data_IF_416231360771
#
_entry.id   IF_416231360771
#
_cell.length_a   1.000
_cell.length_b   1.000
_cell.length_c   1.000
_cell.angle_alpha   90.00
_cell.angle_beta   90.00
_cell.angle_gamma   90.00
#
_symmetry.space_group_name_H-M   'P 1'
#
loop_
_entity.id
_entity.type
_entity.pdbx_description
1 polymer ?
#
# COMPACT_ATOMS: atom_id res chain seq x y z
N UNK A 1 12.23 0.79 5.05
CA UNK A 1 11.01 1.68 4.28
C UNK A 1 10.53 0.36 3.51
N UNK A 2 9.03 0.24 3.34
CA UNK A 2 8.45 -0.93 2.24
C UNK A 2 7.53 0.31 0.84
N UNK A 3 7.33 -0.09 0.11
CA UNK A 3 6.34 0.06 -0.66
C UNK A 3 5.05 -0.85 -0.44
N UNK A 4 3.74 0.60 -0.61
CA UNK A 4 2.93 -0.28 -0.55
C UNK A 4 1.61 0.35 -1.90
N UNK A 5 0.91 -0.53 -1.94
CA UNK A 5 -0.33 0.04 -3.11
C UNK A 5 -1.87 -0.46 -1.84
N UNK A 6 -2.78 -0.02 -2.64
CA UNK A 6 -4.22 -0.33 -2.34
C UNK A 6 -4.73 0.21 -3.87
N UNK A 7 -6.12 -0.43 -3.94
CA UNK A 7 -6.52 -0.38 -5.44
C UNK A 7 -8.02 -0.85 -5.08
N UNK A 8 -9.29 -0.17 -5.74
CA UNK A 8 -10.65 -0.79 -5.97
C UNK A 8 -10.55 -1.61 -7.35
N UNK A 9 -11.32 -2.22 -7.53
CA UNK A 9 -12.11 -3.44 -8.47
C UNK A 9 -11.40 -2.13 -10.30
N UNK A 10 -12.30 -1.33 -9.92
CA UNK A 10 -11.48 -0.17 -10.95
C UNK A 10 -10.28 0.07 -11.73
N UNK A 11 -9.96 0.31 -10.52
CA UNK A 11 -8.60 1.21 -10.34
C UNK A 11 -7.61 -0.35 -10.62
N UNK A 12 -7.89 -1.32 -10.43
CA UNK A 12 -6.64 -2.31 -10.85
C UNK A 12 -7.59 -2.61 -12.63
N UNK A 13 -8.30 -2.55 -12.83
CA UNK A 13 -8.43 -3.03 -14.31
C UNK A 13 -7.68 -1.51 -15.24
N UNK A 14 -7.80 -0.42 -14.99
CA UNK A 14 -6.84 0.80 -15.51
C UNK A 14 -5.79 0.62 -15.41
N UNK A 15 -4.91 0.56 -14.26
CA UNK A 15 -3.90 -0.27 -13.98
C UNK A 15 -3.12 -1.05 -15.18
N UNK A 16 -3.67 -2.41 -14.95
CA UNK A 16 -3.74 -3.51 -15.92
C UNK A 16 -3.70 -2.99 -16.97
N UNK A 17 -4.76 -2.45 -17.61
CA UNK A 17 -5.02 -2.20 -19.42
C UNK A 17 -3.63 -1.17 -19.78
N UNK A 18 -3.71 0.29 -18.68
CA UNK A 18 -2.76 1.07 -19.07
C UNK A 18 -1.16 1.25 -19.04
N UNK A 19 -1.10 0.31 -18.12
CA UNK A 19 0.53 -0.16 -17.52
C UNK A 19 1.47 -1.35 -17.62
N UNK A 20 0.21 -2.21 -17.33
CA UNK A 20 0.38 -3.82 -16.57
C UNK A 20 0.41 -3.59 -14.86
N UNK A 21 -0.72 -4.05 -14.44
CA UNK A 21 -0.35 -4.60 -12.92
C UNK A 21 0.99 -4.93 -12.45
N UNK A 22 1.34 -5.97 -12.81
CA UNK A 22 2.53 -6.70 -12.56
C UNK A 22 4.01 -5.70 -12.74
N UNK A 23 3.83 -4.79 -13.96
CA UNK A 23 4.65 -3.59 -13.52
C UNK A 23 4.69 -2.71 -12.85
N UNK A 24 3.75 -2.31 -12.49
CA UNK A 24 3.51 -1.55 -11.13
C UNK A 24 3.71 -1.81 -9.96
N UNK A 25 3.78 -3.17 -9.10
CA UNK A 25 4.82 -4.23 -8.60
C UNK A 25 5.78 -4.15 -8.28
N UNK A 26 6.42 -4.36 -9.53
CA UNK A 26 7.71 -4.59 -9.68
C UNK A 26 8.77 -3.11 -10.01
N UNK A 27 7.89 -2.08 -10.15
CA UNK A 27 8.50 -1.00 -10.31
C UNK A 27 8.55 -0.59 -8.58
N UNK A 28 7.38 -0.80 -7.94
CA UNK A 28 7.59 -0.45 -6.53
C UNK A 28 8.81 -1.46 -5.33
N UNK A 29 8.60 -2.67 -5.79
CA UNK A 29 9.69 -3.55 -5.32
C UNK A 29 10.96 -2.99 -5.39
N UNK A 30 11.74 -3.12 -6.87
CA UNK A 30 13.05 -2.02 -7.62
C UNK A 30 13.08 -0.76 -6.48
N UNK A 31 12.45 -0.01 -6.38
CA UNK A 31 12.09 1.79 -4.97
C UNK A 31 12.68 0.82 -3.81
N UNK A 32 12.04 0.31 -3.62
CA UNK A 32 12.26 -0.31 -1.60
C UNK A 32 11.16 -1.32 -1.29
N UNK A 33 11.72 -2.62 -1.61
CA UNK A 33 11.09 -4.11 -1.46
C UNK A 33 12.33 -5.27 -1.18
N UNK A 34 11.94 -6.39 -1.97
CA UNK A 34 12.59 -7.57 -2.22
C UNK A 34 13.03 -8.35 -1.15
N UNK A 35 12.66 -8.10 0.46
CA UNK A 35 12.68 -9.26 1.14
C UNK A 35 10.92 -9.87 1.33
N UNK A 36 10.20 -10.38 0.55
CA UNK A 36 8.92 -10.62 0.51
C UNK A 36 8.00 -9.57 -0.03
N UNK A 37 6.81 -10.04 -0.35
CA UNK A 37 5.61 -9.58 -1.18
C UNK A 37 4.37 -10.40 -0.73
N UNK A 38 3.68 -9.55 -0.27
CA UNK A 38 2.18 -9.88 0.18
C UNK A 38 1.18 -9.13 -0.41
N UNK A 39 0.13 -9.70 -0.12
CA UNK A 39 -1.58 -9.51 -1.05
C UNK A 39 -2.82 -9.24 0.02
N UNK A 40 -3.61 -8.62 -0.05
CA UNK A 40 -4.93 -9.25 0.42
C UNK A 40 -5.98 -8.51 -0.57
N UNK A 41 -6.61 -9.86 -0.93
CA UNK A 41 -8.10 -9.87 -1.76
C UNK A 41 -8.77 -9.27 -0.92
N UNK A 42 -9.60 -8.48 -1.04
CA UNK A 42 -11.03 -8.16 -0.03
C UNK A 42 -11.97 -8.30 -1.28
N UNK A 43 -13.26 -9.43 -1.31
CA UNK A 43 -14.01 -9.72 -1.85
C UNK A 43 -15.31 -8.21 -2.04
N UNK A 44 -16.03 -8.83 -2.97
CA UNK A 44 -17.55 -7.94 -3.32
C UNK A 44 -18.32 -8.16 -1.90
N UNK A 45 -18.39 -9.52 -1.39
CA UNK A 45 -19.53 -10.60 -0.29
C UNK A 45 -18.80 -9.94 1.60
N UNK A 46 -17.44 -9.01 1.33
CA UNK A 46 -16.84 -8.84 2.42
C UNK A 46 -15.74 -10.10 2.88
N UNK A 47 -15.57 -11.12 2.67
CA UNK A 47 -14.53 -11.64 2.78
C UNK A 47 -13.57 -11.37 2.20
N UNK A 48 -12.07 -11.80 2.44
CA UNK A 48 -10.99 -11.73 2.50
C UNK A 48 -10.04 -12.71 2.65
N UNK A 49 -9.13 -12.88 1.40
CA UNK A 49 -7.72 -13.88 1.40
C UNK A 49 -6.38 -13.19 1.41
N UNK A 50 -5.24 -13.34 2.20
CA UNK A 50 -3.78 -13.43 2.54
C UNK A 50 -3.19 -14.66 1.50
N UNK A 51 -2.34 -13.73 1.01
CA UNK A 51 -0.86 -14.09 0.25
C UNK A 51 0.13 -13.55 0.39
N UNK A 52 1.23 -14.04 0.86
CA UNK A 52 2.21 -13.29 1.28
C UNK A 52 3.43 -14.33 1.24
N UNK A 53 5.17 -14.43 1.05
CA UNK A 53 5.95 -15.11 1.26
C UNK A 53 7.14 -14.22 0.87
N UNK A 54 8.26 -14.85 1.24
CA UNK A 54 9.67 -13.88 1.02
C UNK A 54 9.90 -14.96 -0.93
N UNK A 55 9.27 -15.51 -1.50
CA UNK A 55 9.52 -15.60 -2.76
C UNK A 55 8.67 -16.27 -3.49
N UNK A 56 7.55 -14.89 -3.12
CA UNK A 56 6.11 -15.03 -3.57
C UNK A 56 6.77 -13.74 -4.96
N UNK A 57 6.22 -14.22 -6.09
CA UNK A 57 6.46 -12.90 -7.35
C UNK A 57 5.38 -12.58 -7.63
N UNK A 58 5.21 -10.89 -7.84
CA UNK A 58 5.16 -9.72 -8.48
C UNK A 58 4.14 -10.32 -9.76
N UNK A 59 4.32 -11.49 -10.84
CA UNK A 59 4.02 -12.40 -11.68
C UNK A 59 2.82 -12.92 -11.18
N UNK A 60 3.12 -13.97 -10.28
CA UNK A 60 2.04 -14.73 -9.45
C UNK A 60 1.06 -14.03 -8.98
N UNK A 61 1.70 -12.57 -8.59
CA UNK A 61 0.18 -11.88 -8.08
C UNK A 61 -0.81 -11.36 -8.55
N UNK A 62 0.19 -10.77 -9.57
CA UNK A 62 -0.94 -10.33 -10.91
C UNK A 62 -1.78 -10.87 -11.60
N UNK A 63 -1.23 -11.89 -11.70
CA UNK A 63 -2.37 -13.11 -12.27
C UNK A 63 -3.25 -13.64 -11.64
N UNK A 64 -2.37 -13.64 -10.45
CA UNK A 64 -3.96 -14.21 -9.37
C UNK A 64 -5.07 -12.87 -8.68
N UNK A 65 -4.43 -12.01 -9.15
CA UNK A 65 -5.32 -10.33 -8.69
C UNK A 65 -6.16 -10.67 -10.65
N UNK A 66 -5.63 -10.90 -11.87
CA UNK A 66 -6.88 -10.74 -13.08
C UNK A 66 -7.34 -12.31 -12.80
N UNK A 67 -6.84 -13.26 -12.22
CA UNK A 67 -8.20 -14.35 -12.42
C UNK A 67 -9.26 -14.18 -11.58
N UNK A 68 -9.34 -13.21 -10.31
CA UNK A 68 -10.39 -13.16 -9.59
C UNK A 68 -11.02 -11.71 -9.34
N UNK A 69 -10.76 -11.14 -10.60
CA UNK A 69 -10.98 -9.42 -10.69
C UNK A 69 -12.50 -9.22 -10.86
N UNK A 70 -13.18 -10.19 -11.30
CA UNK A 70 -14.69 -10.37 -10.74
C UNK A 70 -15.15 -10.23 -10.09
N UNK A 71 -14.18 -11.11 -8.54
CA UNK A 71 -15.45 -11.26 -7.18
C UNK A 71 -14.33 -9.80 -6.39
N UNK A 72 -13.10 -9.18 -6.39
CA UNK A 72 -12.51 -8.24 -6.27
C UNK A 72 -13.12 -7.09 -6.14
N UNK A 73 -13.22 -6.77 -4.14
CA UNK A 73 -13.72 -4.75 -4.45
C UNK A 73 -12.59 -4.17 -4.30
N UNK A 74 -11.69 -4.64 -3.32
CA UNK A 74 -10.23 -3.80 -3.21
C UNK A 74 -9.34 -4.76 -3.20
N UNK A 75 -7.56 -4.53 -3.67
CA UNK A 75 -6.86 -5.44 -3.19
C UNK A 75 -5.94 -4.22 -2.23
N UNK A 76 -4.95 -4.59 -1.43
CA UNK A 76 -3.99 -4.07 -0.27
C UNK A 76 -2.67 -4.92 -0.75
N UNK A 77 -1.63 -4.52 -1.31
CA UNK A 77 -0.51 -5.21 -2.01
C UNK A 77 0.54 -4.58 -1.29
N UNK A 78 1.29 -5.19 -0.86
CA UNK A 78 2.90 -4.69 0.18
C UNK A 78 4.35 -5.82 -0.41
N UNK A 79 5.12 -4.76 -0.91
CA UNK A 79 6.60 -5.42 -0.89
C UNK A 79 7.52 -4.70 0.51
N UNK A 80 8.44 -5.89 1.16
CA UNK A 80 8.77 -5.56 2.28
C UNK A 80 10.03 -5.44 1.76
N UNK A 81 11.02 -4.28 2.31
CA UNK A 81 12.27 -4.36 3.07
C UNK A 81 12.57 -4.31 4.62
N UNK A 82 12.78 -5.32 4.78
CA UNK A 82 13.08 -5.40 6.67
C UNK A 82 13.90 -4.60 6.90
N UNK A 83 13.27 -4.11 8.46
CA UNK A 83 13.77 -3.06 9.08
C UNK A 83 13.59 -3.48 10.63
N UNK A 84 12.50 -4.60 10.97
CA UNK A 84 12.55 -5.14 12.00
C UNK A 84 11.80 -6.86 11.42
N UNK A 85 12.21 -7.69 12.50
CA UNK A 85 11.99 -8.79 12.61
C UNK A 85 12.70 -9.41 11.36
N UNK A 86 13.14 -10.98 11.36
CA UNK A 86 13.56 -11.87 10.60
C UNK A 86 13.24 -11.80 9.10
N UNK A 87 13.56 -12.01 8.00
CA UNK A 87 13.20 -12.30 6.56
C UNK A 87 12.52 -13.30 6.31
N UNK A 88 11.54 -14.00 6.50
CA UNK A 88 10.95 -15.24 6.10
C UNK A 88 9.11 -14.82 5.63
N UNK A 89 8.46 -15.68 5.55
CA UNK A 89 7.10 -15.71 4.86
C UNK A 89 5.98 -15.28 6.42
N UNK A 90 6.79 -15.44 7.56
CA UNK A 90 5.31 -14.51 8.39
C UNK A 90 5.57 -13.01 8.64
N UNK A 91 6.81 -12.87 8.55
CA UNK A 91 6.88 -11.21 8.40
C UNK A 91 6.62 -10.52 7.34
N UNK A 92 6.64 -11.12 6.35
CA UNK A 92 5.32 -10.32 4.92
C UNK A 92 4.37 -10.10 5.43
N UNK A 93 3.64 -8.64 5.03
CA UNK A 93 2.93 -8.13 5.12
C UNK A 93 1.77 -8.77 3.79
N UNK A 94 0.60 -8.15 4.17
CA UNK A 94 -0.14 -7.65 5.58
C UNK A 94 -0.54 -8.68 6.36
N UNK A 95 -0.85 -8.50 7.88
CA UNK A 95 -1.03 -8.69 8.94
C UNK A 95 -2.66 -8.72 8.95
N UNK A 96 -2.82 -10.00 10.05
CA UNK A 96 -4.46 -9.77 9.93
C UNK A 96 -4.65 -10.17 11.46
N UNK A 97 -5.60 -10.05 12.40
CA UNK A 97 -6.26 -9.98 13.62
C UNK A 97 -7.73 -9.94 13.63
N UNK A 98 -8.49 -11.12 13.71
CA UNK A 98 -9.97 -10.89 14.08
C UNK A 98 -10.98 -9.66 13.01
N UNK A 99 -10.45 -10.23 11.85
CA UNK A 99 -11.53 -9.49 10.58
C UNK A 99 -11.20 -8.14 10.08
N UNK A 100 -9.60 -7.96 10.93
CA UNK A 100 -8.67 -6.78 10.95
C UNK A 100 -7.25 -6.88 9.88
N UNK A 101 -7.48 -6.33 8.75
CA UNK A 101 -6.22 -6.68 7.98
C UNK A 101 -5.41 -4.69 8.28
N UNK A 102 -4.02 -5.25 8.24
CA UNK A 102 -3.29 -3.86 8.40
C UNK A 102 -1.73 -4.16 7.47
N UNK A 103 -1.23 -3.39 6.54
CA UNK A 103 0.41 -3.12 6.23
C UNK A 103 0.85 -1.80 6.45
N UNK A 104 1.79 -1.89 6.70
CA UNK A 104 2.58 -0.53 7.62
C UNK A 104 3.76 -0.38 5.96
N UNK A 105 3.99 1.08 5.62
CA UNK A 105 5.01 1.35 5.32
C UNK A 105 5.87 2.35 6.53
N UNK A 106 6.89 1.82 7.32
CA UNK A 106 7.55 2.55 8.33
C UNK A 106 8.03 1.56 9.38
N UNK A 107 8.98 2.72 9.93
CA UNK A 107 9.39 1.26 11.19
C UNK A 107 8.62 2.67 12.42
N UNK A 108 7.94 2.06 13.16
CA UNK A 108 7.43 2.54 14.72
C UNK A 108 8.31 1.83 15.98
N UNK A 109 8.75 3.35 16.83
CA UNK A 109 9.20 3.07 18.26
C UNK A 109 8.47 2.98 19.14
N UNK A 110 7.35 4.04 19.16
CA UNK A 110 6.02 4.08 20.50
C UNK A 110 5.15 3.28 20.48
N UNK A 111 5.05 1.66 20.70
CA UNK A 111 3.79 1.15 20.13
C UNK A 111 3.62 0.26 21.77
N UNK A 112 2.12 -0.68 21.87
CA UNK A 112 2.44 -1.21 23.31
C UNK A 112 3.06 -2.49 22.29
N UNK A 113 4.18 -3.08 23.38
CA UNK A 113 4.76 -4.38 22.83
C UNK A 113 3.29 -5.22 23.47
N UNK A 114 2.96 -5.93 22.92
CA UNK A 114 2.03 -7.47 23.13
C UNK A 114 3.15 -8.59 23.25
N UNK A 115 3.98 -9.07 22.35
CA UNK A 115 4.56 -9.58 22.12
C UNK A 115 6.00 -9.70 21.27
N UNK A 116 7.32 -9.41 22.19
CA UNK A 116 8.55 -9.10 21.54
C UNK A 116 8.74 -10.18 20.27
N UNK A 117 8.09 -11.18 19.99
CA UNK A 117 8.80 -11.93 19.00
C UNK A 117 8.17 -11.47 17.77
N UNK A 118 7.12 -10.52 18.16
CA UNK A 118 6.33 -9.92 16.58
C UNK A 118 6.94 -8.73 15.93
N UNK A 119 6.46 -8.26 14.53
CA UNK A 119 7.08 -6.70 14.20
C UNK A 119 6.14 -5.61 14.93
N UNK A 120 6.64 -5.16 14.51
CA UNK A 120 6.45 -3.27 14.91
C UNK A 120 4.35 -3.08 14.86
N UNK A 121 4.54 -3.59 13.36
CA UNK A 121 3.24 -3.72 12.80
C UNK A 121 2.00 -4.85 13.47
N UNK A 122 2.39 -5.93 13.95
CA UNK A 122 1.39 -6.96 14.33
C UNK A 122 1.29 -6.56 15.75
N UNK A 123 2.19 -5.75 16.46
CA UNK A 123 2.35 -5.78 18.21
C UNK A 123 1.23 -4.16 18.39
N UNK A 124 1.24 -3.08 17.13
CA UNK A 124 0.36 -2.28 16.70
C UNK A 124 -1.19 -2.78 16.16
N UNK A 125 -1.28 -4.02 15.44
CA UNK A 125 -2.25 -4.22 15.23
C UNK A 125 -3.66 -5.48 16.35
N UNK A 126 -2.74 -5.83 17.46
CA UNK A 126 -2.81 -6.44 18.25
C UNK A 126 -3.12 -5.82 19.16
N UNK A 127 -2.76 -4.63 19.53
CA UNK A 127 -2.50 -3.83 20.80
C UNK A 127 -4.12 -2.50 20.79
N UNK A 128 -4.38 -2.85 18.89
CA UNK A 128 -5.17 -2.00 18.67
C UNK A 128 -6.96 -2.01 18.56
N UNK A 129 -7.71 -1.62 19.28
CA UNK A 129 -9.21 -2.02 19.25
C UNK A 129 -9.79 -1.39 17.98
N UNK A 130 -9.17 -0.28 17.44
CA UNK A 130 -10.17 0.36 16.22
C UNK A 130 -8.89 0.84 15.53
N UNK A 131 -8.19 -0.39 14.46
CA UNK A 131 -7.48 0.22 13.88
C UNK A 131 -7.59 1.53 12.46
N UNK A 132 -8.53 1.76 12.07
CA UNK A 132 -8.94 2.71 11.11
C UNK A 132 -8.65 4.05 12.38
N UNK A 133 -8.78 4.51 13.22
CA UNK A 133 -8.52 5.93 13.88
C UNK A 133 -7.30 5.62 14.89
N UNK A 134 -6.85 4.28 15.49
CA UNK A 134 -5.53 4.37 16.13
C UNK A 134 -4.41 4.61 15.37
N UNK A 135 -4.53 3.85 14.26
CA UNK A 135 -2.66 4.08 13.70
C UNK A 135 -2.56 5.40 13.53
N UNK A 136 -3.53 6.71 13.20
CA UNK A 136 -3.89 7.94 12.72
C UNK A 136 -2.60 8.46 13.74
N UNK A 137 -2.21 7.80 15.09
CA UNK A 137 -1.03 8.57 15.75
C UNK A 137 0.05 7.68 15.53
N UNK A 138 0.19 7.10 14.80
CA UNK A 138 1.70 6.41 14.39
C UNK A 138 2.34 7.36 13.07
N UNK A 139 4.01 7.51 13.16
CA UNK A 139 4.67 8.16 12.21
C UNK A 139 4.93 7.38 10.49
N UNK A 140 3.39 6.96 10.32
CA UNK A 140 4.19 5.53 8.80
C UNK A 140 2.82 5.92 8.27
N UNK A 141 2.97 4.79 6.99
CA UNK A 141 1.95 4.87 6.17
C UNK A 141 1.22 3.53 6.40
N UNK A 142 -0.35 3.76 7.03
CA UNK A 142 -1.10 2.47 7.03
C UNK A 142 -1.88 1.85 5.85
N UNK A 143 -2.02 1.18 5.60
CA UNK A 143 -3.56 0.51 4.73
C UNK A 143 -3.74 -0.35 5.29
N UNK A 144 -5.42 -0.73 5.22
CA UNK A 144 -6.08 -1.46 5.86
C UNK A 144 -7.37 -1.52 5.43
N UNK A 145 -8.17 -2.76 6.10
CA UNK A 145 -9.20 -3.19 6.13
C UNK A 145 -9.66 -3.43 7.36
N UNK A 146 -10.97 -2.96 7.72
CA UNK A 146 -11.63 -2.98 9.10
C UNK A 146 -13.48 -2.75 8.45
N UNK A 147 -14.34 -3.65 9.80
CA UNK A 147 -15.79 -3.32 9.57
C UNK A 147 -16.10 -3.22 8.31
N UNK A 148 -15.67 -3.88 7.37
CA UNK A 148 -16.39 -3.74 5.66
C UNK A 148 -15.83 -3.13 4.90
N UNK A 149 -14.69 -1.48 5.63
CA UNK A 149 -13.90 -0.80 4.89
C UNK A 149 -12.44 -0.61 4.38
N UNK A 150 -12.42 -0.40 4.03
CA UNK A 150 -10.79 -0.22 3.39
C UNK A 150 -10.18 1.29 4.01
N UNK A 151 -9.02 1.57 4.36
CA UNK A 151 -8.63 2.49 5.04
C UNK A 151 -7.25 3.21 4.41
N UNK A 152 -6.66 3.87 4.74
CA UNK A 152 -5.51 4.72 4.25
C UNK A 152 -5.25 5.73 5.14
N UNK A 153 -3.99 5.46 5.99
CA UNK A 153 -3.81 6.60 7.41
C UNK A 153 -1.98 7.19 6.96
N UNK A 154 -1.93 7.81 6.05
CA UNK A 154 -0.64 8.66 6.21
C UNK A 154 -0.30 10.05 7.17
N UNK A 155 0.53 9.81 8.07
CA UNK A 155 1.03 10.77 8.67
C UNK A 155 2.52 10.95 8.55
N UNK A 156 3.25 10.45 7.78
CA UNK A 156 4.26 10.24 7.46
C UNK A 156 4.82 9.41 6.48
N UNK A 157 5.78 10.25 5.62
CA UNK A 157 6.19 8.93 4.07
C UNK A 157 5.06 9.45 3.11
N UNK A 158 5.81 8.42 1.89
CA UNK A 158 4.84 9.01 0.71
C UNK A 158 3.49 8.07 0.37
N UNK A 159 2.37 8.92 0.16
CA UNK A 159 1.57 8.04 -0.23
C UNK A 159 0.75 9.03 -1.56
N UNK A 160 1.15 8.48 -2.60
CA UNK A 160 -0.14 9.06 -3.83
C UNK A 160 -1.39 8.66 -4.20
N UNK A 161 -2.08 9.45 -4.98
CA UNK A 161 -3.38 9.35 -4.76
C UNK A 161 -3.85 9.20 -6.66
N UNK A 162 -4.41 8.34 -7.39
CA UNK A 162 -4.53 8.25 -8.39
C UNK A 162 -6.29 7.67 -8.56
N UNK A 163 -6.73 9.02 -8.91
CA UNK A 163 -8.61 9.16 -9.64
C UNK A 163 -8.50 8.79 -10.67
N UNK A 164 -9.07 7.37 -11.24
CA UNK A 164 -9.10 6.78 -12.38
C UNK A 164 -10.69 7.20 -13.25
N UNK A 165 -10.62 7.98 -14.68
CA UNK A 165 -11.62 8.16 -15.24
C UNK A 165 -13.06 7.06 -14.89
N UNK A 166 -12.88 6.01 -14.99
CA UNK A 166 -13.29 4.89 -14.55
C UNK A 166 -14.14 5.03 -13.10
N UNK A 167 -14.10 5.88 -12.33
CA UNK A 167 -14.07 5.44 -11.02
C UNK A 167 -12.94 4.91 -9.93
N UNK A 168 -12.14 4.09 -10.90
CA UNK A 168 -11.13 3.33 -10.17
C UNK A 168 -10.44 4.44 -9.08
N UNK A 169 -9.97 3.81 -8.05
CA UNK A 169 -9.00 4.47 -6.89
C UNK A 169 -7.95 3.86 -7.13
N UNK A 170 -6.75 4.44 -7.41
CA UNK A 170 -5.45 3.36 -6.49
C UNK A 170 -4.43 4.47 -5.61
N UNK A 171 -3.95 3.81 -4.46
CA UNK A 171 -3.11 4.71 -3.85
C UNK A 171 -1.72 3.91 -4.04
N UNK A 172 -0.53 4.67 -3.81
CA UNK A 172 0.67 3.90 -3.63
C UNK A 172 1.60 4.29 -3.07
N UNK A 173 2.46 4.31 -3.07
CA UNK A 173 3.73 4.76 -2.24
C UNK A 173 4.54 5.63 -2.94
N UNK A 174 4.50 5.42 -4.09
CA UNK A 174 4.84 6.15 -5.54
C UNK A 174 4.46 6.10 -6.93
N UNK A 175 3.56 6.39 -7.91
CA UNK A 175 3.66 5.98 -9.26
C UNK A 175 5.12 6.52 -10.06
N UNK A 176 4.86 5.49 -11.30
CA UNK A 176 6.35 5.96 -11.99
C UNK A 176 6.11 7.29 -12.39
N UNK A 177 7.10 7.82 -13.28
CA UNK A 177 6.64 9.00 -13.84
C UNK A 177 6.06 9.15 -15.09
N UNK A 178 6.40 8.00 -15.93
CA UNK A 178 5.52 7.91 -16.67
C UNK A 178 3.79 7.98 -16.71
N UNK A 179 3.51 7.67 -15.66
CA UNK A 179 2.06 7.67 -15.25
C UNK A 179 1.54 8.97 -14.91
N UNK A 180 2.28 10.07 -14.25
CA UNK A 180 2.12 11.37 -14.58
C UNK A 180 1.62 12.20 -15.97
N UNK A 181 2.08 11.77 -16.74
CA UNK A 181 1.41 11.77 -18.08
C UNK A 181 0.34 11.86 -18.64
N UNK A 182 -0.38 10.63 -18.59
CA UNK A 182 -1.64 9.85 -18.67
C UNK A 182 -2.59 10.29 -17.37
N UNK A 183 -2.01 10.40 -16.44
CA UNK A 183 -3.53 10.58 -15.31
C UNK A 183 -2.64 10.92 -14.20
N UNK A 184 -3.79 12.17 -13.75
CA UNK A 184 -3.33 12.79 -12.59
C UNK A 184 -3.54 12.26 -11.44
N UNK A 185 -2.52 12.74 -11.08
CA UNK A 185 -1.75 11.75 -9.62
C UNK A 185 -1.84 13.32 -8.20
N UNK A 186 -2.61 12.83 -7.28
CA UNK A 186 -2.06 13.45 -6.27
C UNK A 186 -1.35 13.16 -5.36
N UNK A 187 -1.32 13.80 -4.23
CA UNK A 187 -0.57 13.57 -3.04
C UNK A 187 -2.29 12.89 -1.75
N UNK A 188 -1.67 11.70 -1.54
CA UNK A 188 -3.34 10.82 -1.02
C UNK A 188 -3.32 11.65 0.04
N UNK A 189 -4.65 12.15 0.65
CA UNK A 189 -4.99 12.47 1.96
C UNK A 189 -4.60 12.09 2.77
N UNK A 190 -4.26 12.37 4.05
CA UNK A 190 -3.91 12.51 5.39
C UNK A 190 -4.40 11.24 5.88
N UNK A 191 -5.92 11.37 5.51
CA UNK A 191 -6.79 10.06 6.27
C UNK A 191 -7.72 9.69 5.25
N UNK A 192 -8.07 8.44 4.68
CA UNK A 192 -9.42 8.08 3.59
C UNK A 192 -9.83 6.54 4.78
N UNK A 193 -11.18 6.80 4.58
CA UNK A 193 -11.95 5.51 4.46
C UNK A 193 -13.11 5.21 3.54
N UNK A 194 -13.30 4.19 3.01
CA UNK A 194 -14.17 3.92 1.54
C UNK A 194 -16.04 4.26 2.71
N UNK A 195 -15.95 5.19 1.18
CA UNK A 195 -17.50 5.81 1.67
C UNK A 195 -17.18 6.93 1.95
N UNK A 196 -16.28 7.55 2.50
CA UNK A 196 -15.90 9.01 2.65
C UNK A 196 -15.79 9.87 1.81
N UNK A 197 -16.46 11.21 1.25
CA UNK A 197 -15.61 11.93 0.11
C UNK A 197 -14.45 12.41 0.34
N UNK A 198 -13.56 12.05 -0.49
CA UNK A 198 -11.92 13.26 -0.10
C UNK A 198 -12.13 14.58 -0.58
N UNK A 199 -12.36 15.61 0.91
CA UNK A 199 -12.64 16.55 0.19
C UNK A 199 -11.30 17.63 -0.34
N UNK A 200 -10.22 17.49 -0.28
CA UNK A 200 -9.11 18.11 -0.73
C UNK A 200 -8.27 17.10 -1.21
N UNK A 201 -7.90 17.63 -2.65
CA UNK A 201 -6.67 16.96 -3.32
C UNK A 201 -5.79 18.46 -3.41
N UNK A 202 -4.02 18.02 -2.98
CA UNK A 202 -3.25 18.83 -3.33
C UNK A 202 -2.14 18.05 -4.85
N UNK A 203 -2.79 18.60 -5.91
CA UNK A 203 -1.95 18.23 -6.94
C UNK A 203 -0.42 17.78 -6.80
N UNK A 204 -0.02 16.50 -7.37
CA UNK A 204 1.48 16.74 -7.28
C UNK A 204 1.67 17.58 -8.39
N UNK A 205 2.44 18.43 -8.64
CA UNK A 205 3.18 19.67 -9.49
C UNK A 205 4.52 18.67 -10.22
N UNK A 206 4.15 18.34 -11.39
CA UNK A 206 5.69 17.86 -11.99
C UNK A 206 6.62 18.82 -11.98
N UNK A 207 7.38 18.73 -11.28
CA UNK A 207 8.52 19.08 -11.79
C UNK A 207 9.50 18.60 -12.65
N UNK A 208 8.87 20.43 -13.52
CA UNK A 208 9.74 19.82 -15.16
C UNK A 208 10.77 19.18 -15.08
N UNK A 209 11.10 18.02 -15.81
CA UNK A 209 12.60 17.46 -16.78
C UNK A 209 13.16 17.78 -16.86
N UNK A 210 13.40 19.31 -17.12
CA UNK A 210 14.63 20.38 -17.31
C UNK A 210 15.47 20.81 -16.71
N UNK A 211 14.97 20.18 -15.34
CA UNK A 211 16.28 20.33 -13.92
C UNK A 211 17.19 19.19 -13.68
N UNK A 212 17.10 17.99 -14.12
CA UNK A 212 17.94 17.13 -14.15
C UNK A 212 19.06 16.68 -15.21
N UNK A 213 19.77 18.04 -15.64
CA UNK A 213 21.13 18.43 -15.40
C UNK A 213 22.42 18.49 -14.58
N UNK A 214 23.04 17.96 -14.04
CA UNK A 214 23.99 17.16 -13.25
C UNK A 214 23.85 17.74 -11.87
N UNK A 215 24.65 16.45 -11.24
CA UNK A 215 24.33 16.82 -9.78
C UNK A 215 23.65 16.23 -8.77
N UNK A 216 23.33 14.94 -8.27
CA UNK A 216 24.23 14.87 -6.78
C UNK A 216 23.71 13.99 -6.06
N UNK A 217 24.26 12.83 -5.43
CA UNK A 217 23.62 12.31 -4.67
C UNK A 217 23.11 12.66 -3.57
N UNK A 218 22.72 12.79 -2.75
CA UNK A 218 22.12 13.05 -1.40
C UNK A 218 21.63 12.25 -0.34
N UNK A 219 22.51 11.45 0.18
CA UNK A 219 21.97 10.46 1.27
C UNK A 219 21.75 11.45 2.51
N UNK A 220 20.33 11.28 2.59
CA UNK A 220 20.03 12.01 3.79
C UNK A 220 19.63 10.69 4.97
N UNK A 221 20.07 10.82 5.88
CA UNK A 221 20.07 10.24 7.15
C UNK A 221 18.80 9.96 8.03
#
# INVERSE_FOLDING_TARGET
MCRLMMANNEGIKHIEKEYGLENLFDYLERQLGGHGNGICFIYKDGSYDIKKGVNLSNAEIAEEVMAKIKHIKWIIYHTRLASVGNINDRNCHPFENNGRVVAMNGTERNYIIVNKSLTDTENILLSTNDITNGTRKYHSVFLGYENGKVFANKNYGSLEYMPCSNGGKVFASRFPTEYHTKDFIYEAPQYFVEGVKIKRLEAIRQKRVYDLGVYGYYYAW
#
